data_IF_290341595097
#
_entry.id   IF_290341595097
#
_cell.length_a   1.000
_cell.length_b   1.000
_cell.length_c   1.000
_cell.angle_alpha   90.00
_cell.angle_beta   90.00
_cell.angle_gamma   90.00
#
_symmetry.space_group_name_H-M   'P 1'
#
loop_
_entity.id
_entity.type
_entity.pdbx_description
1 polymer ?
#
# COMPACT_ATOMS: atom_id res chain seq x y z
N UNK A 1 13.20 26.15 5.06
CA UNK A 1 11.57 26.04 5.75
C UNK A 1 11.32 24.41 5.01
N UNK A 2 10.86 23.81 6.34
CA UNK A 2 10.47 22.26 5.85
C UNK A 2 9.16 22.61 5.54
N UNK A 3 8.74 21.53 4.46
CA UNK A 3 7.58 21.25 4.28
C UNK A 3 6.61 20.77 5.41
N UNK A 4 5.75 21.71 5.65
CA UNK A 4 4.55 21.22 7.04
C UNK A 4 4.11 20.03 6.18
N UNK A 5 4.14 18.93 7.23
CA UNK A 5 3.33 17.88 7.01
C UNK A 5 1.41 18.19 6.80
N UNK A 6 1.22 17.88 5.76
CA UNK A 6 0.23 18.32 5.50
C UNK A 6 -0.62 16.75 6.41
N UNK A 7 -1.18 16.47 7.49
CA UNK A 7 -1.32 15.57 8.06
C UNK A 7 -2.85 15.20 7.52
N UNK A 8 -3.86 15.63 6.61
CA UNK A 8 -4.46 15.38 6.11
C UNK A 8 -4.70 13.43 5.51
N UNK A 9 -5.78 12.99 6.25
CA UNK A 9 -6.01 11.26 6.05
C UNK A 9 -6.70 11.43 4.52
N UNK A 10 -5.85 10.90 3.34
CA UNK A 10 -6.34 11.09 2.16
C UNK A 10 -6.56 9.82 2.02
N UNK A 11 -6.42 8.50 2.74
CA UNK A 11 -6.79 7.34 2.10
C UNK A 11 -7.82 6.35 3.77
N UNK A 12 -8.40 5.51 3.29
CA UNK A 12 -8.79 4.90 4.04
C UNK A 12 -8.77 3.52 3.47
N UNK A 13 -7.84 2.44 4.16
CA UNK A 13 -7.81 1.18 4.48
C UNK A 13 -8.91 0.27 4.86
N UNK A 14 -10.12 -0.14 4.07
CA UNK A 14 -11.69 -0.48 4.44
C UNK A 14 -11.38 -2.33 4.37
N UNK A 15 -11.66 -3.06 5.83
CA UNK A 15 -11.73 -4.72 5.79
C UNK A 15 -13.01 -4.90 5.46
N UNK A 16 -12.82 -6.16 4.98
CA UNK A 16 -14.51 -6.98 4.76
C UNK A 16 -15.33 -6.91 6.08
N UNK A 17 -14.13 -7.13 6.94
CA UNK A 17 -14.91 -7.38 8.49
C UNK A 17 -15.50 -5.92 8.89
N UNK A 18 -15.61 -5.05 8.15
CA UNK A 18 -15.52 -3.71 8.32
C UNK A 18 -14.87 -2.89 9.45
N UNK A 19 -13.48 -3.38 9.90
CA UNK A 19 -12.62 -2.82 10.01
C UNK A 19 -11.50 -1.49 9.16
N UNK A 20 -12.11 -0.46 9.79
CA UNK A 20 -11.27 0.55 9.24
C UNK A 20 -9.85 1.15 9.59
N UNK A 21 -8.84 1.81 8.77
CA UNK A 21 -7.57 2.15 8.80
C UNK A 21 -7.71 3.37 8.08
N UNK A 22 -7.06 5.05 8.90
CA UNK A 22 -6.94 5.46 8.09
C UNK A 22 -5.37 6.04 8.09
N UNK A 23 -5.20 6.48 6.54
CA UNK A 23 -3.89 6.97 6.50
C UNK A 23 -3.57 7.79 5.56
N UNK A 24 -1.93 7.78 4.59
CA UNK A 24 -1.91 9.38 3.79
C UNK A 24 -2.05 8.42 2.60
N UNK A 25 -1.82 8.94 1.37
CA UNK A 25 -1.22 8.67 0.47
C UNK A 25 0.19 9.17 -0.11
N UNK A 26 0.66 7.58 -0.49
CA UNK A 26 2.34 7.81 -0.83
C UNK A 26 2.92 7.22 -2.56
N UNK A 27 1.41 6.80 -2.87
CA UNK A 27 1.82 5.98 -4.42
C UNK A 27 0.77 7.03 -5.13
N UNK A 28 0.14 5.78 -6.33
CA UNK A 28 -0.87 6.25 -7.23
C UNK A 28 -2.07 6.90 -6.65
N UNK A 29 -2.47 8.09 -6.99
CA UNK A 29 -4.28 8.90 -6.45
C UNK A 29 -5.71 7.84 -7.07
N UNK A 30 -5.41 6.84 -6.77
CA UNK A 30 -6.64 6.01 -6.97
C UNK A 30 -6.80 5.27 -5.91
N UNK A 31 -8.20 4.87 -5.85
CA UNK A 31 -9.11 3.42 -5.51
C UNK A 31 -8.51 1.81 -5.85
N UNK A 32 -8.48 0.98 -5.37
CA UNK A 32 -8.21 -0.47 -5.43
C UNK A 32 -8.96 -1.47 -4.10
N UNK A 33 -9.21 -2.56 -5.15
CA UNK A 33 -9.72 -3.58 -4.06
C UNK A 33 -8.77 -4.95 -4.44
N UNK A 34 -8.77 -5.76 -3.59
CA UNK A 34 -7.67 -7.26 -3.48
C UNK A 34 -7.57 -7.84 -2.46
N UNK A 35 -7.26 -8.73 -2.32
CA UNK A 35 -6.67 -10.06 -1.48
C UNK A 35 -6.22 -9.44 -0.25
N UNK A 36 -5.96 -8.87 0.92
CA UNK A 36 -5.06 -8.82 2.46
C UNK A 36 -4.01 -9.97 2.32
N UNK A 37 -2.61 -9.60 2.07
CA UNK A 37 -1.41 -10.44 1.98
C UNK A 37 -0.44 -9.54 2.76
N UNK A 38 0.62 -10.78 3.87
CA UNK A 38 1.35 -9.58 4.63
C UNK A 38 2.87 -10.81 4.49
N UNK A 39 3.79 -9.06 4.59
CA UNK A 39 4.92 -9.82 4.14
C UNK A 39 6.17 -9.25 5.56
N UNK A 40 7.02 -10.10 5.98
CA UNK A 40 7.83 -10.29 6.78
C UNK A 40 8.97 -9.84 6.72
N UNK A 41 10.04 -9.43 5.38
CA UNK A 41 11.06 -9.37 5.55
C UNK A 41 11.29 -7.42 5.92
N UNK A 42 12.64 -7.48 6.27
CA UNK A 42 13.08 -6.37 6.84
C UNK A 42 13.81 -5.61 5.86
N UNK A 43 13.91 -6.04 4.37
CA UNK A 43 14.29 -5.42 3.27
C UNK A 43 13.74 -6.11 1.95
N UNK A 44 13.99 -6.18 0.89
CA UNK A 44 13.97 -6.51 -0.79
C UNK A 44 12.50 -6.45 -0.90
N UNK A 45 11.64 -4.53 -0.53
CA UNK A 45 10.31 -4.37 -0.48
C UNK A 45 10.89 -4.30 -1.88
N UNK A 46 11.45 -4.16 -3.36
CA UNK A 46 11.29 -3.55 -4.68
C UNK A 46 11.34 -5.25 -5.24
N UNK A 47 11.99 -6.12 -4.33
CA UNK A 47 11.68 -7.44 -5.04
C UNK A 47 10.46 -7.67 -4.63
N UNK A 48 9.56 -8.06 -3.49
CA UNK A 48 7.86 -8.09 -2.79
C UNK A 48 7.14 -7.07 -3.70
N UNK A 49 7.26 -6.15 -4.19
CA UNK A 49 6.27 -5.49 -4.96
C UNK A 49 6.18 -6.06 -6.30
N UNK A 50 7.32 -6.30 -6.70
CA UNK A 50 7.62 -7.19 -8.03
C UNK A 50 7.34 -8.45 -8.51
N UNK A 51 7.04 -8.88 -7.60
CA UNK A 51 7.05 -10.41 -7.56
C UNK A 51 5.64 -11.14 -7.86
N UNK A 52 5.46 -11.92 -9.05
CA UNK A 52 4.09 -12.09 -9.67
C UNK A 52 3.20 -12.78 -8.81
N UNK A 53 3.93 -13.97 -7.43
CA UNK A 53 2.80 -14.47 -6.85
C UNK A 53 2.02 -13.55 -5.86
N UNK A 54 2.63 -11.82 -5.38
CA UNK A 54 1.27 -10.98 -5.04
C UNK A 54 0.74 -10.34 -6.31
N UNK A 55 0.55 -10.78 -7.42
CA UNK A 55 -0.59 -10.47 -8.50
C UNK A 55 -2.05 -10.14 -8.09
N UNK A 56 -2.31 -8.75 -7.93
CA UNK A 56 -3.85 -8.42 -7.61
C UNK A 56 -3.84 -8.31 -6.12
N UNK A 57 -2.73 -8.52 -5.02
CA UNK A 57 -3.53 -8.31 -3.71
C UNK A 57 -2.43 -6.87 -3.79
N UNK A 58 -3.27 -6.94 -2.28
CA UNK A 58 -2.80 -5.83 -1.13
C UNK A 58 -1.79 -5.92 -0.12
N UNK A 59 -0.59 -5.45 -0.38
CA UNK A 59 0.34 -5.87 0.20
C UNK A 59 0.73 -5.04 1.43
N UNK A 60 0.46 -6.09 2.79
CA UNK A 60 1.15 -5.22 3.67
C UNK A 60 2.36 -5.43 4.54
N UNK A 61 3.38 -4.65 4.56
CA UNK A 61 4.74 -4.54 5.05
C UNK A 61 4.92 -4.79 6.07
N UNK A 62 5.32 -5.87 7.13
CA UNK A 62 5.37 -5.63 8.71
C UNK A 62 6.62 -4.61 9.21
N UNK A 63 7.48 -4.73 8.66
CA UNK A 63 8.63 -4.40 8.91
C UNK A 63 8.00 -2.35 8.61
N UNK A 64 8.52 -1.96 10.16
CA UNK A 64 8.04 -0.61 10.52
C UNK A 64 8.08 0.79 9.16
N UNK A 65 9.51 1.03 8.54
CA UNK A 65 10.40 1.75 7.86
C UNK A 65 10.20 1.14 6.47
N UNK A 66 9.45 1.74 5.53
CA UNK A 66 10.18 1.06 4.28
C UNK A 66 10.10 2.11 2.97
N UNK A 67 10.80 2.07 2.11
CA UNK A 67 11.28 3.51 1.18
C UNK A 67 12.96 4.25 1.20
N UNK A 68 13.58 3.62 2.91
CA UNK A 68 14.74 4.43 3.14
C UNK A 68 15.83 4.10 2.37
N UNK A 69 15.72 3.27 1.45
CA UNK A 69 16.86 2.91 0.85
C UNK A 69 16.94 2.85 -0.93
N UNK A 70 15.36 3.62 -1.42
CA UNK A 70 14.59 3.92 -2.75
C UNK A 70 14.74 2.77 -3.41
N UNK A 71 14.57 3.05 -4.93
CA UNK A 71 14.61 2.02 -6.02
C UNK A 71 15.44 2.07 -6.85
N UNK A 72 16.66 0.99 -6.97
CA UNK A 72 17.09 0.60 -8.00
C UNK A 72 16.84 0.70 -9.39
N UNK A 73 18.35 1.01 -10.57
CA UNK A 73 17.96 1.15 -11.65
C UNK A 73 17.02 0.08 -12.31
N UNK A 74 16.09 0.49 -12.97
CA UNK A 74 15.46 -0.96 -13.68
C UNK A 74 16.50 -1.09 -15.20
N UNK A 75 17.34 -0.38 -15.78
CA UNK A 75 18.18 -0.65 -16.70
C UNK A 75 19.38 -1.31 -16.46
N UNK A 76 19.58 -2.05 -15.29
CA UNK A 76 20.34 -2.22 -15.00
C UNK A 76 19.87 -3.98 -15.08
N UNK A 77 20.41 -4.22 -16.26
CA UNK A 77 19.93 -5.90 -16.18
C UNK A 77 20.63 -7.28 -15.82
N UNK A 78 19.65 -8.37 -14.91
CA UNK A 78 20.97 -9.49 -14.49
C UNK A 78 21.59 -9.99 -15.66
N UNK A 79 22.76 -10.38 -15.25
CA UNK A 79 24.24 -11.10 -16.47
C UNK A 79 23.71 -12.51 -16.43
N UNK A 80 22.63 -13.16 -15.79
CA UNK A 80 22.22 -14.72 -15.70
C UNK A 80 20.78 -14.72 -16.73
N UNK A 81 19.86 -14.27 -16.25
CA UNK A 81 18.83 -13.94 -16.72
C UNK A 81 18.25 -12.60 -17.88
N UNK A 82 18.03 -12.99 -18.75
CA UNK A 82 17.61 -12.32 -20.08
C UNK A 82 16.75 -11.25 -20.34
N UNK A 83 16.55 -9.94 -19.91
CA UNK A 83 15.18 -9.24 -19.73
C UNK A 83 14.73 -8.73 -18.73
N UNK A 84 15.08 -9.26 -17.33
CA UNK A 84 15.18 -9.25 -15.91
C UNK A 84 15.98 -8.19 -15.70
N UNK A 85 15.28 -7.23 -15.04
CA UNK A 85 16.30 -5.83 -14.35
C UNK A 85 16.85 -6.84 -12.90
N UNK A 86 18.20 -6.57 -12.57
CA UNK A 86 18.75 -7.39 -11.68
C UNK A 86 18.38 -7.21 -10.05
N UNK A 87 18.18 -5.92 -9.55
CA UNK A 87 17.16 -6.36 -8.36
C UNK A 87 15.23 -6.51 -8.39
N UNK A 88 14.94 -7.26 -9.31
CA UNK A 88 13.56 -7.21 -9.46
C UNK A 88 13.30 -8.62 -9.86
N UNK A 89 12.24 -9.42 -8.90
CA UNK A 89 11.46 -10.63 -10.04
C UNK A 89 10.42 -10.18 -10.52
N UNK A 90 10.64 -9.54 -11.63
CA UNK A 90 9.82 -8.78 -12.42
C UNK A 90 10.16 -7.22 -12.85
N UNK A 91 9.68 -6.98 -14.34
CA UNK A 91 9.76 -5.80 -14.95
C UNK A 91 8.53 -4.77 -14.26
N UNK A 92 7.88 -4.94 -13.66
CA UNK A 92 6.65 -4.33 -13.36
C UNK A 92 6.28 -4.45 -11.79
N UNK A 93 5.14 -3.85 -11.20
CA UNK A 93 4.77 -3.93 -10.53
C UNK A 93 3.44 -4.82 -10.26
N UNK A 94 3.62 -6.24 -9.43
CA UNK A 94 2.39 -7.12 -9.70
C UNK A 94 1.69 -6.56 -8.66
N UNK A 95 1.99 -6.21 -7.08
CA UNK A 95 1.05 -5.64 -5.95
C UNK A 95 -0.15 -4.82 -7.03
N UNK A 96 -1.74 -4.95 -5.85
CA UNK A 96 -2.12 -3.87 -6.59
C UNK A 96 -2.39 -2.92 -5.64
N UNK A 97 -1.90 -3.00 -4.26
CA UNK A 97 -2.09 -1.86 -3.50
C UNK A 97 -0.76 -1.85 -2.52
N UNK A 98 -0.06 -1.13 -1.42
CA UNK A 98 1.17 -1.34 -0.62
C UNK A 98 0.33 -0.44 0.49
N UNK A 99 0.10 -1.20 1.74
CA UNK A 99 0.50 -0.97 3.50
C UNK A 99 1.31 -0.81 4.17
N UNK A 100 1.75 0.16 4.25
CA UNK A 100 2.93 0.16 5.32
C UNK A 100 3.03 1.43 6.63
N UNK A 101 3.39 1.12 7.87
CA UNK A 101 3.23 1.43 8.98
C UNK A 101 3.86 3.20 8.80
N UNK A 102 5.50 2.88 8.21
CA UNK A 102 5.91 4.69 8.19
C UNK A 102 6.42 4.41 6.85
N UNK A 103 6.50 5.47 5.79
CA UNK A 103 7.08 5.81 4.42
C UNK A 103 8.61 6.81 5.48
N UNK A 104 9.89 6.59 4.46
CA UNK A 104 10.63 7.25 4.41
C UNK A 104 10.36 8.65 3.64
N UNK A 105 9.32 8.75 2.90
CA UNK A 105 9.28 9.63 1.86
C UNK A 105 10.32 9.79 0.28
N UNK A 106 10.75 10.70 0.24
CA UNK A 106 11.33 11.38 -0.98
C UNK A 106 12.98 10.87 -0.47
N UNK A 107 13.11 10.69 0.71
CA UNK A 107 14.63 10.91 1.17
C UNK A 107 14.97 8.99 1.46
N UNK A 108 16.07 8.93 0.20
CA UNK A 108 16.64 7.51 0.30
C UNK A 108 18.13 7.66 0.51
N UNK A 109 19.24 6.28 0.78
CA UNK A 109 20.43 6.79 1.23
C UNK A 109 21.38 5.50 0.35
N UNK A 110 20.28 4.69 -0.42
CA UNK A 110 21.35 3.39 -1.00
C UNK A 110 21.83 3.67 -2.33
N UNK A 111 23.40 3.84 -2.22
CA UNK A 111 24.14 4.10 -3.76
C UNK A 111 23.69 3.31 -4.79
N UNK A 112 22.82 2.72 -5.06
CA UNK A 112 21.96 1.83 -6.18
C UNK A 112 20.50 2.77 -6.57
N UNK A 113 20.09 3.48 -5.24
CA UNK A 113 19.17 4.19 -5.81
C UNK A 113 19.25 5.32 -6.82
N UNK A 114 18.20 4.87 -7.56
CA UNK A 114 17.60 5.93 -8.92
C UNK A 114 16.54 6.52 -8.77
N UNK A 115 15.66 6.04 -7.69
CA UNK A 115 14.26 6.90 -7.59
C UNK A 115 13.98 6.69 -6.31
N UNK A 116 12.96 7.29 -5.61
CA UNK A 116 12.09 7.07 -4.32
C UNK A 116 11.32 6.19 -4.88
N UNK A 117 10.73 5.21 -3.43
CA UNK A 117 9.41 4.49 -3.42
C UNK A 117 8.20 5.30 -4.49
N UNK A 118 8.14 6.08 -3.82
CA UNK A 118 6.66 6.78 -3.67
C UNK A 118 6.65 7.13 -4.98
N UNK A 119 7.46 7.78 -6.07
CA UNK A 119 7.84 8.18 -6.97
C UNK A 119 7.63 6.70 -8.28
N UNK A 120 8.13 5.59 -8.19
CA UNK A 120 8.18 4.52 -8.82
C UNK A 120 6.23 3.86 -8.77
N UNK A 121 5.77 3.93 -7.37
CA UNK A 121 4.51 3.79 -7.20
C UNK A 121 3.36 4.21 -7.88
N UNK A 122 3.72 5.66 -8.10
CA UNK A 122 2.52 6.48 -9.21
C UNK A 122 3.17 6.73 -10.29
N UNK A 123 4.26 6.29 -10.89
CA UNK A 123 4.82 5.75 -12.13
C UNK A 123 3.50 4.61 -12.65
N UNK A 124 3.57 3.50 -11.41
CA UNK A 124 3.06 2.50 -12.16
C UNK A 124 1.73 2.40 -12.21
N UNK A 125 1.17 3.44 -11.24
CA UNK A 125 -0.34 3.57 -10.99
C UNK A 125 -0.79 2.59 -9.62
N UNK A 126 0.02 2.35 -8.93
CA UNK A 126 -0.29 1.64 -7.40
C UNK A 126 -0.23 2.42 -6.71
N UNK A 127 -1.51 2.19 -5.40
CA UNK A 127 -1.77 3.05 -4.23
C UNK A 127 -1.27 2.84 -3.30
N UNK A 128 -0.79 3.65 -2.62
CA UNK A 128 0.25 2.76 -1.00
C UNK A 128 -0.42 4.00 -0.39
N UNK A 129 -0.64 3.21 0.98
CA UNK A 129 -1.13 4.12 2.32
C UNK A 129 -0.18 4.30 3.85
N UNK A 130 0.34 4.87 3.83
CA UNK A 130 1.05 5.02 4.96
C UNK A 130 0.73 5.82 6.69
N UNK A 131 1.18 4.96 7.90
CA UNK A 131 0.58 5.44 8.97
C UNK A 131 -0.98 4.59 9.63
N UNK A 132 -0.76 3.25 8.86
CA UNK A 132 -1.60 2.52 9.63
C UNK A 132 -0.83 1.73 10.68
N UNK A 133 -0.98 1.17 11.26
CA UNK A 133 -1.02 0.01 12.26
C UNK A 133 -0.81 -1.48 11.43
N UNK A 134 0.39 -1.70 10.84
CA UNK A 134 0.65 -3.16 9.92
C UNK A 134 0.88 -4.22 11.56
N UNK A 135 1.18 -4.16 12.42
CA UNK A 135 1.56 -5.22 13.38
C UNK A 135 -0.10 -5.44 13.69
N UNK A 136 -0.90 -4.92 14.03
CA UNK A 136 -2.08 -5.17 14.38
C UNK A 136 -3.00 -5.63 13.26
N UNK A 137 -2.97 -5.18 11.97
CA UNK A 137 -3.10 -5.54 10.79
C UNK A 137 -2.64 -7.19 10.25
N UNK A 138 -1.53 -7.89 10.73
CA UNK A 138 -0.74 -8.78 10.56
C UNK A 138 -1.47 -9.52 11.48
N UNK A 139 -1.53 -9.32 12.63
CA UNK A 139 -1.91 -10.44 13.57
C UNK A 139 -3.53 -10.37 13.50
N UNK A 140 -4.80 -9.78 12.63
CA UNK A 140 -5.94 -9.97 12.23
C UNK A 140 -5.98 -10.95 11.44
N UNK A 141 -5.09 -10.81 9.91
CA UNK A 141 -5.11 -11.51 9.17
C UNK A 141 -4.52 -12.77 9.34
N UNK A 142 -3.52 -13.11 10.24
CA UNK A 142 -2.95 -14.49 10.78
C UNK A 142 -4.15 -15.05 11.45
N UNK A 143 -5.16 -14.19 12.51
CA UNK A 143 -5.84 -15.29 12.73
C UNK A 143 -7.06 -15.52 12.02
N UNK A 144 -7.68 -14.49 11.04
CA UNK A 144 -9.01 -14.69 10.59
C UNK A 144 -8.57 -15.37 9.37
N UNK A 145 -7.61 -15.70 8.75
CA UNK A 145 -6.99 -15.78 6.95
C UNK A 145 -6.90 -15.47 6.29
N UNK A 146 -7.50 -15.54 4.96
CA UNK A 146 -7.60 -14.23 4.18
C UNK A 146 -8.66 -13.58 4.21
N UNK A 147 -8.45 -12.44 3.82
CA UNK A 147 -9.23 -11.26 3.85
C UNK A 147 -9.50 -10.48 2.75
N UNK A 148 -10.67 -9.69 2.26
CA UNK A 148 -10.65 -8.35 1.33
C UNK A 148 -10.58 -7.46 1.66
N UNK A 149 -9.58 -6.20 1.19
CA UNK A 149 -9.23 -4.90 1.24
C UNK A 149 -9.89 -4.09 0.24
N UNK A 150 -10.06 -3.41 0.47
CA UNK A 150 -10.25 -1.72 -0.23
C UNK A 150 -9.17 -0.60 0.29
N UNK A 151 -8.33 -0.56 -0.65
CA UNK A 151 -7.58 1.87 -0.03
C UNK A 151 -8.83 2.19 -1.22
N UNK A 152 -9.60 3.53 -0.49
CA UNK A 152 -10.29 3.83 -0.68
C UNK A 152 -9.93 5.61 -0.96
N UNK A 153 -9.48 6.04 -2.18
CA UNK A 153 -9.19 7.36 -1.92
C UNK A 153 -10.65 8.79 -1.22
N UNK A 154 -9.93 9.52 -0.54
CA UNK A 154 -11.15 10.86 -0.15
C UNK A 154 -11.01 11.56 -1.69
N UNK A 155 -12.72 11.58 -2.08
CA UNK A 155 -13.15 12.88 -2.93
C UNK A 155 -13.78 13.84 -2.19
N UNK A 156 -13.61 14.31 -1.31
CA UNK A 156 -14.21 15.49 -0.71
C UNK A 156 -12.91 16.26 -0.20
N UNK A 157 -12.78 17.15 -0.05
CA UNK A 157 -11.69 18.01 0.53
C UNK A 157 -11.88 17.78 1.86
N UNK A 158 -10.60 17.99 2.97
CA UNK A 158 -11.30 18.11 4.06
C UNK A 158 -12.15 18.88 4.32
N UNK A 159 -13.17 18.67 5.46
CA UNK A 159 -13.78 19.98 6.12
C UNK A 159 -12.54 21.27 6.87
N UNK A 160 -12.59 22.31 6.45
CA UNK A 160 -11.76 23.29 6.86
C UNK A 160 -11.91 23.11 8.41
N UNK A 161 -11.45 23.40 8.91
CA UNK A 161 -12.03 23.20 10.80
C UNK A 161 -12.34 25.04 11.21
N UNK A 162 -13.21 25.42 10.87
CA UNK A 162 -13.90 26.28 11.29
C UNK A 162 -15.00 25.91 11.90
N UNK A 163 -14.69 26.15 13.27
CA UNK A 163 -15.89 26.00 14.19
C UNK A 163 -14.81 25.56 15.84
N UNK A 164 -14.55 26.51 16.40
CA UNK A 164 -13.86 26.61 17.85
C UNK A 164 -14.76 26.13 18.93
N UNK A 165 -15.40 25.17 19.23
CA UNK A 165 -15.59 25.32 20.56
C UNK A 165 -14.67 24.48 21.24
N UNK A 166 -14.38 25.56 22.37
CA UNK A 166 -13.02 25.09 23.32
C UNK A 166 -13.51 24.01 24.19
N UNK A 167 -13.23 22.77 23.61
CA UNK A 167 -12.77 21.68 24.73
C UNK A 167 -11.63 21.23 24.79
N UNK A 168 -11.70 21.34 26.03
CA UNK A 168 -9.69 20.75 26.63
C UNK A 168 -9.80 19.26 26.52
N UNK A 169 -9.14 18.78 25.44
CA UNK A 169 -9.05 17.80 24.79
C UNK A 169 -6.99 17.38 26.10
N UNK A 170 -7.31 16.66 26.90
CA UNK A 170 -6.27 15.97 27.53
C UNK A 170 -5.39 15.82 26.74
N UNK A 171 -3.74 15.91 26.60
CA UNK A 171 -2.80 15.66 25.97
C UNK A 171 -2.61 14.38 25.97
N UNK A 172 -2.96 13.49 27.28
CA UNK A 172 -2.47 11.95 27.35
C UNK A 172 -2.63 10.98 26.90
N UNK A 173 -3.92 11.32 25.72
CA UNK A 173 -4.31 9.84 25.25
C UNK A 173 -3.74 9.36 23.97
N UNK A 174 -2.42 10.50 23.36
CA UNK A 174 -1.96 10.26 22.14
C UNK A 174 -0.86 9.47 21.93
N UNK A 175 -0.75 8.71 22.81
CA UNK A 175 0.43 7.61 22.49
C UNK A 175 -0.05 6.16 22.46
N UNK A 176 -1.24 5.84 21.67
CA UNK A 176 -1.47 4.73 21.42
C UNK A 176 -2.37 4.82 20.48
N UNK A 177 -1.44 4.46 19.26
CA UNK A 177 -2.00 4.45 17.65
C UNK A 177 -3.30 3.30 17.12
N UNK A 178 -4.26 3.26 18.15
CA UNK A 178 -4.99 2.51 18.41
C UNK A 178 -6.73 3.37 18.39
N UNK A 179 -7.01 4.22 17.63
CA UNK A 179 -8.34 5.00 17.97
C UNK A 179 -8.91 4.15 17.01
N UNK A 180 -9.75 2.66 17.45
CA UNK A 180 -10.99 2.59 16.80
C UNK A 180 -12.23 3.86 17.63
N UNK A 181 -12.44 4.04 16.35
CA UNK A 181 -13.48 5.25 15.86
C UNK A 181 -14.95 4.26 16.02
N UNK A 182 -15.20 3.92 17.52
CA UNK A 182 -16.41 3.67 17.47
C UNK A 182 -17.65 4.56 18.23
N UNK A 183 -18.01 5.20 16.72
CA UNK A 183 -19.03 6.42 16.99
C UNK A 183 -18.97 6.91 15.46
N UNK A 184 -20.45 6.69 14.62
CA UNK A 184 -20.27 6.77 13.74
C UNK A 184 -20.12 6.09 12.33
N UNK A 185 -20.13 4.81 11.78
CA UNK A 185 -19.56 3.65 10.86
C UNK A 185 -20.80 4.28 9.70
N UNK A 186 -20.95 4.73 9.22
CA UNK A 186 -21.50 5.02 7.79
C UNK A 186 -21.07 6.45 7.48
N UNK A 187 -20.48 7.54 8.65
CA UNK A 187 -20.27 8.86 7.86
C UNK A 187 -19.40 9.09 6.96
N UNK A 188 -18.01 8.72 6.92
CA UNK A 188 -16.63 8.75 6.84
C UNK A 188 -16.90 8.09 5.32
N UNK A 189 -17.52 7.00 4.88
CA UNK A 189 -17.82 6.08 3.68
C UNK A 189 -18.16 7.54 2.92
N UNK A 190 -18.95 8.88 2.92
CA UNK A 190 -19.75 9.50 1.68
C UNK A 190 -18.44 10.71 1.58
N UNK A 191 -16.96 10.44 2.12
CA UNK A 191 -15.60 10.99 2.12
C UNK A 191 -15.05 10.30 1.21
N UNK A 192 -15.37 9.46 0.83
CA UNK A 192 -14.70 8.39 -0.07
C UNK A 192 -14.77 7.91 -1.21
N UNK A 193 -14.35 7.61 -2.19
CA UNK A 193 -14.44 6.99 -3.35
C UNK A 193 -14.90 5.17 -2.84
N UNK A 194 -15.88 5.02 -3.21
CA UNK A 194 -17.51 3.61 -3.15
C UNK A 194 -16.96 2.64 -4.23
N UNK A 195 -15.97 1.69 -4.03
CA UNK A 195 -15.74 0.58 -5.08
C UNK A 195 -16.12 -0.48 -4.87
N UNK A 196 -16.28 -1.77 -6.28
CA UNK A 196 -16.68 -3.14 -5.79
C UNK A 196 -15.56 -3.17 -4.68
N UNK A 197 -15.80 -5.22 -4.01
CA UNK A 197 -15.40 -5.85 -3.77
C UNK A 197 -14.50 -7.07 -4.51
N UNK A 198 -13.60 -6.87 -4.91
CA UNK A 198 -12.48 -7.66 -5.39
C UNK A 198 -12.00 -8.69 -5.00
N UNK A 199 -12.20 -10.24 -5.32
CA UNK A 199 -11.73 -11.25 -4.73
C UNK A 199 -10.59 -11.78 -5.96
N UNK A 200 -9.62 -11.48 -5.94
CA UNK A 200 -8.45 -11.87 -7.39
C UNK A 200 -8.71 -13.58 -7.38
N UNK A 201 -9.42 -14.52 -6.14
CA UNK A 201 -8.61 -15.53 -6.46
C UNK A 201 -10.62 -16.46 -6.67
N UNK A 202 -11.22 -15.45 -7.62
CA UNK A 202 -12.49 -16.21 -8.07
C UNK A 202 -12.27 -15.29 -9.47
N UNK A 203 -11.46 -14.61 -9.69
CA UNK A 203 -10.89 -14.99 -11.46
C UNK A 203 -9.91 -15.78 -11.80
N UNK A 204 -10.59 -16.43 -12.63
CA UNK A 204 -9.39 -17.96 -13.50
C UNK A 204 -8.11 -16.89 -13.90
N UNK A 205 -7.67 -16.41 -13.24
CA UNK A 205 -6.22 -15.65 -14.27
C UNK A 205 -5.80 -16.34 -15.23
N UNK A 206 -5.96 -17.50 -15.15
CA UNK A 206 -5.15 -18.42 -16.64
C UNK A 206 -6.38 -18.42 -17.54
N UNK A 207 -7.36 -18.04 -17.41
CA UNK A 207 -8.31 -18.33 -18.82
C UNK A 207 -8.19 -17.00 -19.04
N UNK A 208 -8.12 -16.22 -18.34
CA UNK A 208 -8.66 -14.57 -19.10
C UNK A 208 -7.39 -14.13 -20.21
N UNK A 209 -6.51 -15.42 -20.17
CA UNK A 209 -5.06 -15.09 -21.24
C UNK A 209 -3.92 -13.85 -20.34
N UNK A 210 -4.33 -13.64 -19.27
CA UNK A 210 -3.37 -12.95 -18.68
C UNK A 210 -2.38 -14.14 -18.34
N UNK A 211 -1.21 -14.48 -19.17
CA UNK A 211 -0.54 -15.43 -19.27
C UNK A 211 0.57 -14.87 -18.69
N UNK A 212 1.25 -15.73 -17.42
CA UNK A 212 2.46 -15.17 -16.88
C UNK A 212 3.38 -16.71 -17.36
N UNK A 213 2.86 -15.89 -18.96
CA UNK A 213 4.19 -16.77 -19.83
C UNK A 213 4.97 -15.35 -20.55
N UNK A 214 6.13 -15.47 -20.24
CA UNK A 214 7.28 -14.44 -20.20
C UNK A 214 7.39 -15.23 -21.99
N UNK A 215 7.39 -14.36 -22.59
CA UNK A 215 7.30 -15.05 -24.44
C UNK A 215 8.38 -15.42 -24.71
N UNK A 216 9.62 -15.74 -23.63
CA UNK A 216 10.65 -16.65 -23.95
C UNK A 216 10.48 -18.10 -23.13
N UNK A 217 9.73 -18.30 -22.66
CA UNK A 217 9.12 -19.96 -21.86
C UNK A 217 8.90 -20.83 -22.95
N UNK A 218 9.32 -20.50 -24.38
CA UNK A 218 8.86 -21.97 -25.59
C UNK A 218 8.59 -23.42 -24.20
N UNK A 219 7.36 -23.68 -24.74
CA UNK A 219 7.40 -25.36 -23.80
C UNK A 219 8.64 -25.77 -25.06
N UNK A 220 8.95 -26.98 -24.01
CA UNK A 220 9.85 -28.18 -24.44
C UNK A 220 9.26 -29.34 -25.36
#
# INVERSE_FOLDING_TARGET
>A
MAPQSDNSQDLALELQDGHVCFGQSFGADKSIAGELVFQTGMVGYPESITDPSYRGQILVMTFPLVGNYGVPSREEMDSLLEGLPAYFEAKEIHIAGLVVASYSGEQYSHHLATSSLGTWLKEQGVPAITGVDTRALTKRIREEGSMLGRILRRTSPEPTSTGLTNGTVDTRDLVNGSAAVEEDQEGWRSNFEQIEWVDPNKKNLVAEGDVLCDPLLRPI
#
